data_IF_212617312494
#
_entry.id   IF_212617312494
#
_cell.length_a   1.000
_cell.length_b   1.000
_cell.length_c   1.000
_cell.angle_alpha   90.00
_cell.angle_beta   90.00
_cell.angle_gamma   90.00
#
_symmetry.space_group_name_H-M   'P 1'
#
loop_
_entity.id
_entity.type
_entity.pdbx_description
1 polymer ?
#
# COMPACT_ATOMS: atom_id res chain seq x y z
N UNK A 1 12.75 3.18 32.36
CA UNK A 1 12.32 3.90 30.74
C UNK A 1 13.22 3.37 29.83
N UNK A 2 12.70 2.16 29.05
CA UNK A 2 12.94 1.29 28.16
C UNK A 2 13.33 2.63 26.68
N UNK A 3 14.30 2.07 26.87
CA UNK A 3 14.53 2.73 25.05
C UNK A 3 13.59 1.38 23.94
N UNK A 4 12.25 1.59 23.50
CA UNK A 4 12.13 0.93 22.56
C UNK A 4 12.85 1.01 21.42
N UNK A 5 13.70 0.43 20.87
CA UNK A 5 14.65 0.13 19.43
C UNK A 5 13.18 0.32 18.23
N UNK A 6 13.78 1.47 17.66
CA UNK A 6 12.86 1.47 16.78
C UNK A 6 13.18 0.67 15.78
N UNK A 7 12.94 0.03 15.01
CA UNK A 7 13.40 -1.03 13.85
C UNK A 7 13.63 -0.30 12.74
N UNK A 8 13.98 -0.45 11.75
CA UNK A 8 14.02 0.15 10.44
C UNK A 8 12.49 0.03 9.79
N UNK A 9 12.46 -1.26 10.05
CA UNK A 9 11.05 -1.49 9.19
C UNK A 9 9.54 -0.79 10.15
N UNK A 10 9.74 -0.36 11.07
CA UNK A 10 8.05 0.52 12.29
C UNK A 10 8.35 1.91 11.51
N UNK A 11 9.88 2.60 11.18
CA UNK A 11 10.07 4.04 10.60
C UNK A 11 9.90 3.87 9.25
N UNK A 12 9.83 2.70 8.28
CA UNK A 12 9.32 2.83 6.66
C UNK A 12 7.64 2.59 6.52
N UNK A 13 7.58 2.24 7.64
CA UNK A 13 5.72 1.93 7.57
C UNK A 13 5.14 3.03 8.16
N UNK A 14 5.63 3.71 8.90
CA UNK A 14 5.00 4.89 9.32
C UNK A 14 5.27 6.27 8.36
N UNK A 15 5.98 6.04 7.32
CA UNK A 15 6.88 6.84 6.29
C UNK A 15 5.57 6.91 5.64
N UNK A 16 5.57 8.15 4.86
CA UNK A 16 4.45 8.41 3.86
C UNK A 16 4.99 8.23 2.31
N UNK A 17 6.37 8.31 2.42
CA UNK A 17 6.88 8.19 0.82
C UNK A 17 6.43 6.77 0.11
N UNK A 18 6.64 5.47 1.24
CA UNK A 18 6.46 4.05 0.53
C UNK A 18 4.91 4.60 -0.35
N UNK A 19 3.90 4.52 0.10
CA UNK A 19 2.74 5.12 -0.64
C UNK A 19 2.47 6.07 -1.44
N UNK A 20 2.94 7.13 -1.10
CA UNK A 20 2.93 8.15 -1.97
C UNK A 20 4.03 8.04 -3.45
N UNK A 21 4.82 7.04 -3.07
CA UNK A 21 5.41 6.39 -4.42
C UNK A 21 4.59 5.88 -5.38
N UNK A 22 4.33 4.52 -4.68
CA UNK A 22 2.72 3.94 -4.75
C UNK A 22 1.73 4.38 -5.97
N UNK A 23 1.25 5.70 -5.09
CA UNK A 23 0.58 6.44 -5.96
C UNK A 23 1.20 7.24 -7.27
N UNK A 24 2.66 8.00 -7.65
CA UNK A 24 2.93 8.61 -8.61
C UNK A 24 3.00 6.94 -9.38
N UNK A 25 3.43 6.08 -9.19
CA UNK A 25 3.43 4.73 -10.05
C UNK A 25 2.07 4.71 -10.96
N UNK A 26 1.31 4.39 -10.11
CA UNK A 26 -0.05 4.52 -10.36
C UNK A 26 -0.64 5.49 -11.34
N UNK A 27 -0.42 6.50 -11.09
CA UNK A 27 -0.96 8.29 -12.02
C UNK A 27 -0.11 7.94 -12.85
N UNK A 28 1.38 7.85 -13.10
CA UNK A 28 2.23 7.78 -14.56
C UNK A 28 1.61 6.37 -15.27
N UNK A 29 1.31 5.22 -14.73
CA UNK A 29 0.92 4.24 -15.42
C UNK A 29 -0.50 4.74 -16.25
N UNK A 30 -1.15 5.40 -15.12
CA UNK A 30 -2.71 5.69 -16.10
C UNK A 30 -2.78 6.22 -17.58
N UNK A 31 -1.79 7.32 -17.74
CA UNK A 31 -1.69 7.83 -19.07
C UNK A 31 -1.03 7.06 -20.03
N UNK A 32 -0.89 5.57 -19.65
CA UNK A 32 -1.01 4.79 -20.79
C UNK A 32 -2.18 3.85 -21.33
N UNK A 33 -2.36 3.92 -22.21
CA UNK A 33 -3.82 3.45 -22.96
C UNK A 33 -3.74 2.10 -23.02
N UNK A 34 -5.20 1.63 -22.20
CA UNK A 34 -5.28 0.22 -21.79
C UNK A 34 -5.62 -0.29 -22.90
N UNK A 35 -6.09 0.07 -24.70
CA UNK A 35 -6.61 -0.69 -25.55
C UNK A 35 -5.85 -1.91 -26.24
N UNK A 36 -4.25 -2.05 -26.98
CA UNK A 36 -3.70 -3.00 -26.73
C UNK A 36 -3.78 -3.92 -25.82
N UNK A 37 -3.82 -3.44 -24.78
CA UNK A 37 -2.82 -4.61 -23.40
C UNK A 37 -4.52 -5.56 -22.71
N UNK A 38 -4.27 -6.67 -22.73
CA UNK A 38 -4.92 -7.17 -21.58
C UNK A 38 -4.33 -7.76 -20.63
N UNK A 39 -5.24 -7.24 -19.53
CA UNK A 39 -4.52 -7.83 -18.51
C UNK A 39 -3.95 -6.45 -17.51
N UNK A 40 -3.93 -5.50 -18.51
CA UNK A 40 -3.94 -4.00 -17.87
C UNK A 40 -5.32 -3.60 -17.18
N UNK A 41 -5.30 -2.85 -16.23
CA UNK A 41 -6.58 -2.18 -14.91
C UNK A 41 -6.42 -1.31 -15.76
N UNK A 42 -7.70 -0.57 -16.27
CA UNK A 42 -8.82 0.31 -17.17
C UNK A 42 -8.33 1.98 -16.23
N UNK A 43 -8.35 2.51 -16.74
CA UNK A 43 -7.56 3.91 -16.54
C UNK A 43 -8.39 4.81 -15.49
N UNK A 44 -9.73 4.39 -15.49
CA UNK A 44 -10.12 5.07 -14.02
C UNK A 44 -10.11 3.84 -12.88
N UNK A 45 -9.55 2.64 -13.15
CA UNK A 45 -8.78 1.93 -11.59
C UNK A 45 -7.54 2.55 -11.28
N UNK A 46 -6.61 2.56 -12.60
CA UNK A 46 -5.40 3.45 -12.05
C UNK A 46 -5.31 4.88 -11.33
N UNK A 47 -6.15 5.48 -11.71
CA UNK A 47 -6.34 6.92 -11.99
C UNK A 47 -7.11 6.96 -10.35
N UNK A 48 -8.16 6.21 -9.59
CA UNK A 48 -8.75 5.84 -8.94
C UNK A 48 -7.65 5.57 -7.60
N UNK A 49 -7.14 4.61 -7.77
CA UNK A 49 -5.99 3.81 -6.79
C UNK A 49 -4.90 4.59 -6.33
N UNK A 50 -4.51 5.59 -7.75
CA UNK A 50 -3.40 6.76 -7.26
C UNK A 50 -4.30 7.64 -6.66
N UNK A 51 -5.52 7.97 -6.70
CA UNK A 51 -5.71 9.05 -5.76
C UNK A 51 -5.80 8.96 -4.58
N UNK A 52 -6.37 7.60 -4.25
CA UNK A 52 -6.31 6.58 -3.08
C UNK A 52 -5.21 6.46 -2.24
N UNK A 53 -4.32 6.59 -2.90
CA UNK A 53 -2.80 5.96 -2.27
C UNK A 53 -2.32 7.28 -1.99
N UNK A 54 -2.56 8.74 -3.01
CA UNK A 54 -2.24 10.02 -2.40
C UNK A 54 -2.73 10.54 -1.14
N UNK A 55 -4.03 10.04 -1.02
CA UNK A 55 -4.73 10.27 0.20
C UNK A 55 -4.03 9.72 1.48
N UNK A 56 -3.45 8.95 1.36
CA UNK A 56 -3.30 7.84 2.40
C UNK A 56 -1.70 7.96 2.74
N UNK A 57 -0.96 8.57 2.07
CA UNK A 57 0.23 9.33 1.83
C UNK A 57 0.27 10.74 2.44
N UNK A 58 -0.67 11.36 2.84
CA UNK A 58 -1.17 12.50 3.20
C UNK A 58 -1.67 12.26 4.48
N UNK A 59 -2.61 11.36 4.58
CA UNK A 59 -2.96 10.89 6.58
C UNK A 59 -1.44 10.36 7.19
N UNK A 60 -1.08 9.71 6.62
CA UNK A 60 0.46 9.63 7.11
C UNK A 60 1.13 10.87 7.70
N UNK A 61 1.27 12.16 6.29
CA UNK A 61 1.78 13.13 6.32
C UNK A 61 1.71 13.98 7.82
N UNK A 62 0.39 13.95 7.93
CA UNK A 62 0.00 14.60 8.88
C UNK A 62 0.06 14.21 10.63
N UNK A 63 1.46 12.51 10.75
CA UNK A 63 0.96 11.99 12.22
C UNK A 63 0.03 11.13 11.76
N UNK A 64 -0.81 10.95 11.22
CA UNK A 64 -1.88 9.64 12.02
C UNK A 64 -1.49 8.56 11.00
N UNK A 65 -0.65 7.64 11.42
CA UNK A 65 -0.42 6.39 11.05
C UNK A 65 -1.33 5.43 11.23
N UNK A 66 -2.06 5.33 11.72
CA UNK A 66 -2.86 4.31 12.05
C UNK A 66 -4.07 3.84 10.81
N UNK A 67 -4.57 5.27 10.84
CA UNK A 67 -5.53 5.49 9.94
C UNK A 67 -4.78 5.31 8.51
N UNK A 68 -3.69 6.14 8.40
CA UNK A 68 -3.14 5.48 6.88
C UNK A 68 -2.50 4.29 6.51
N UNK A 69 -1.78 4.02 7.49
CA UNK A 69 -1.58 2.59 7.51
C UNK A 69 -2.84 1.17 7.00
N UNK A 70 -3.78 1.70 7.78
CA UNK A 70 -5.32 0.99 7.57
C UNK A 70 -5.91 1.14 6.25
N UNK A 71 -5.35 2.36 5.78
CA UNK A 71 -6.20 2.83 4.36
C UNK A 71 -4.80 2.16 3.09
N UNK A 72 -3.92 2.74 3.47
CA UNK A 72 -2.50 2.02 2.71
C UNK A 72 -2.86 0.17 2.65
N UNK A 73 -2.56 -0.32 3.69
CA UNK A 73 -3.53 -1.93 3.52
C UNK A 73 -4.26 -2.05 2.98
N UNK A 74 -5.96 -1.60 3.58
CA UNK A 74 -7.05 -2.17 2.76
C UNK A 74 -7.46 -1.78 1.17
N UNK A 75 -6.67 -1.03 0.91
CA UNK A 75 -6.76 -0.66 -0.79
C UNK A 75 -5.62 -1.64 -1.52
N UNK A 76 -4.49 -1.68 -1.20
CA UNK A 76 -3.72 -2.74 -1.40
C UNK A 76 -4.04 -3.78 -1.43
N UNK A 77 -4.88 -4.64 -0.96
CA UNK A 77 -5.86 -5.40 -0.61
C UNK A 77 -7.01 -5.68 -1.76
N UNK A 78 -7.53 -4.69 -1.77
CA UNK A 78 -8.87 -4.52 -2.80
C UNK A 78 -8.19 -4.32 -4.28
N UNK A 79 -6.64 -3.87 -4.65
CA UNK A 79 -6.50 -3.60 -5.89
C UNK A 79 -6.11 -5.16 -6.40
N UNK A 80 -5.11 -6.11 -5.38
CA UNK A 80 -4.79 -7.26 -5.49
C UNK A 80 -5.44 -8.22 -5.83
N UNK A 81 -6.75 -8.07 -4.81
CA UNK A 81 -7.89 -9.29 -5.44
C UNK A 81 -8.57 -8.80 -6.75
N UNK A 82 -8.41 -7.32 -6.80
CA UNK A 82 -9.53 -7.35 -8.45
C UNK A 82 -8.34 -7.40 -9.51
N UNK A 83 -7.03 -7.22 -9.24
CA UNK A 83 -5.90 -7.47 -10.55
C UNK A 83 -4.99 -7.91 -10.46
N UNK A 84 -4.52 -8.81 -9.32
CA UNK A 84 -3.56 -9.75 -9.66
C UNK A 84 -3.51 -10.88 -10.35
N UNK A 85 -4.65 -11.81 -10.41
CA UNK A 85 -5.01 -12.93 -10.89
C UNK A 85 -4.59 -12.54 -12.61
N UNK A 86 -5.12 -10.99 -13.00
CA UNK A 86 -5.28 -11.00 -14.46
C UNK A 86 -4.11 -10.42 -14.61
N UNK A 87 -2.84 -9.76 -14.01
CA UNK A 87 -2.07 -9.31 -14.03
C UNK A 87 -0.81 -10.48 -14.41
N UNK A 88 -0.99 -11.82 -13.73
CA UNK A 88 -0.02 -13.10 -13.80
C UNK A 88 -0.38 -13.95 -14.86
N UNK A 89 -1.91 -13.85 -15.53
CA UNK A 89 -1.97 -14.63 -16.42
C UNK A 89 -1.74 -14.14 -18.12
N UNK A 90 -1.22 -15.05 -19.00
CA UNK A 90 -0.87 -14.97 -19.74
C UNK A 90 -1.94 -14.44 -20.84
N UNK A 91 -1.28 -13.90 -21.57
CA UNK A 91 -0.09 -12.89 -22.10
C UNK A 91 0.22 -11.72 -20.78
N UNK A 92 1.61 -11.74 -20.40
CA UNK A 92 1.20 -11.00 -19.10
C UNK A 92 1.71 -9.45 -19.32
N UNK A 93 1.41 -8.29 -19.09
CA UNK A 93 2.01 -7.09 -19.05
C UNK A 93 2.66 -6.69 -18.31
N UNK A 94 3.85 -5.84 -18.58
CA UNK A 94 5.35 -5.48 -17.66
C UNK A 94 4.68 -4.60 -16.67
N UNK A 95 3.45 -3.70 -16.81
CA UNK A 95 3.19 -2.83 -15.88
C UNK A 95 2.01 -3.02 -15.24
N UNK A 96 1.17 -4.37 -15.35
CA UNK A 96 0.16 -4.49 -14.67
C UNK A 96 0.92 -5.39 -13.49
N UNK A 97 1.73 -6.60 -13.94
CA UNK A 97 3.16 -7.27 -13.02
C UNK A 97 3.61 -6.22 -12.39
N UNK A 98 4.21 -5.14 -12.34
CA UNK A 98 4.75 -4.38 -11.68
C UNK A 98 3.88 -3.58 -10.96
N UNK A 99 2.56 -2.79 -11.10
CA UNK A 99 2.04 -2.52 -10.27
C UNK A 99 1.50 -3.62 -8.98
N UNK A 100 1.24 -4.27 -9.95
CA UNK A 100 0.61 -6.07 -8.63
C UNK A 100 1.88 -5.77 -7.55
N UNK A 101 3.11 -6.14 -8.10
CA UNK A 101 4.49 -6.47 -7.47
C UNK A 101 4.98 -5.37 -6.23
N UNK A 102 4.52 -3.63 -6.67
CA UNK A 102 4.90 -2.57 -5.56
C UNK A 102 3.32 -3.03 -4.74
N UNK A 103 2.39 -2.86 -5.17
CA UNK A 103 1.12 -3.48 -4.30
C UNK A 103 1.13 -4.25 -3.37
N UNK A 104 1.52 -5.39 -3.15
CA UNK A 104 2.30 -6.19 -2.92
C UNK A 104 3.04 -5.75 -1.96
N UNK A 105 4.56 -5.16 -2.10
CA UNK A 105 5.52 -4.51 -0.99
C UNK A 105 4.70 -3.77 -0.04
N UNK A 106 3.83 -2.71 -0.85
CA UNK A 106 2.65 -1.54 0.58
C UNK A 106 2.16 -2.70 1.24
N UNK A 107 1.15 -3.64 0.70
CA UNK A 107 0.55 -3.92 1.65
C UNK A 107 1.04 -5.11 2.60
N UNK A 108 2.20 -5.64 2.39
CA UNK A 108 3.15 -6.21 3.26
C UNK A 108 3.98 -5.05 4.95
N UNK A 109 4.41 -3.64 4.04
CA UNK A 109 5.03 -3.13 4.46
C UNK A 109 4.07 -1.83 5.87
N UNK A 110 2.92 -1.91 5.21
CA UNK A 110 1.65 -1.35 5.94
C UNK A 110 0.73 -2.59 6.88
N UNK A 111 0.77 -3.58 6.46
CA UNK A 111 0.45 -4.51 7.27
C UNK A 111 0.85 -5.26 8.28
N UNK A 112 2.27 -5.14 7.83
CA UNK A 112 3.21 -5.49 8.88
C UNK A 112 2.59 -4.56 10.22
N UNK A 113 2.59 -3.37 9.93
CA UNK A 113 2.19 -2.30 11.33
C UNK A 113 0.95 -2.64 12.39
N UNK A 114 0.12 -2.94 11.12
CA UNK A 114 -1.55 -2.65 11.22
C UNK A 114 -2.02 -4.04 12.50
N UNK A 115 -1.67 -5.62 11.95
CA UNK A 115 -1.58 -6.46 12.20
C UNK A 115 -0.35 -7.00 13.10
N UNK A 116 0.49 -6.87 13.24
CA UNK A 116 1.81 -7.06 14.30
C UNK A 116 1.97 -6.51 15.23
N UNK A 117 2.42 -5.09 15.03
CA UNK A 117 2.67 -4.11 15.56
C UNK A 117 1.69 -2.96 16.50
N UNK A 118 0.69 -3.23 16.38
CA UNK A 118 -0.68 -2.81 16.91
C UNK A 118 -1.02 -3.34 18.18
N UNK A 119 -1.38 -4.69 18.06
CA UNK A 119 -1.69 -5.91 19.02
C UNK A 119 -0.54 -5.70 20.75
N UNK A 120 0.94 -5.24 19.80
CA UNK A 120 1.87 -5.83 21.14
C UNK A 120 1.84 -4.44 21.95
N UNK A 121 1.28 -3.15 21.61
CA UNK A 121 0.90 -2.02 22.25
C UNK A 121 -0.27 -1.77 22.96
N UNK A 122 -1.33 -2.91 22.57
CA UNK A 122 -2.66 -3.21 23.59
C UNK A 122 -2.24 -4.18 24.41
N UNK A 123 -1.59 -5.16 24.31
CA UNK A 123 -1.25 -6.09 25.12
C UNK A 123 -0.18 -5.40 26.23
N UNK A 124 0.46 -4.99 26.13
CA UNK A 124 1.57 -4.11 27.04
C UNK A 124 0.71 -2.83 27.95
N UNK A 125 0.26 -1.96 27.33
CA UNK A 125 -0.96 -1.42 27.97
C UNK A 125 -2.05 -1.90 28.82
N UNK A 126 -2.74 -3.29 28.66
CA UNK A 126 -3.24 -4.10 29.47
C UNK A 126 -2.64 -4.75 30.30
N UNK A 127 -1.28 -5.28 30.46
CA UNK A 127 -0.61 -6.01 31.63
C UNK A 127 -0.11 -5.06 32.72
N UNK A 128 0.13 -3.59 32.48
CA UNK A 128 0.06 -2.91 33.74
C UNK A 128 -1.21 -2.26 33.99
N UNK A 129 -2.62 -2.64 33.95
CA UNK A 129 -3.82 -2.24 35.28
C UNK A 129 -3.80 -3.11 36.06
#
# INVERSE_FOLDING_TARGET
>A
MATKTDTSAQRLSQSPWPVTFLSGIFLASAFIPPGPYKGLPPFVHRFGFASIFAGAGYVLSTGDSRNGSGVSTAWSLIYLFLNARKSLAAPRHPIAVGLTLATIGSASLYGSEYFFLSNDEEDSLSADV
#
